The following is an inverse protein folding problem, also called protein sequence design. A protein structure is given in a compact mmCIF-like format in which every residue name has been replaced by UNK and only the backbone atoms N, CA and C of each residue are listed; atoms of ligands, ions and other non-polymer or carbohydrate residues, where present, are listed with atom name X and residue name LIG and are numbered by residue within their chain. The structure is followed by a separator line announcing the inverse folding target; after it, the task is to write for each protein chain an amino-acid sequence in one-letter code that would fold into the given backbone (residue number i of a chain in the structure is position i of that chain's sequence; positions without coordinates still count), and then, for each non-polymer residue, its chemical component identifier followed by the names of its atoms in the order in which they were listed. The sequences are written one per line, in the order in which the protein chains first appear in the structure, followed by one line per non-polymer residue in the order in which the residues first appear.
data_IF_180545847429
#
_entry.id   IF_180545847429
#
_cell.length_a   1.000
_cell.length_b   1.000
_cell.length_c   1.000
_cell.angle_alpha   90.00
_cell.angle_beta   90.00
_cell.angle_gamma   90.00
#
_symmetry.space_group_name_H-M   'P 1'
#
loop_
_entity.id
_entity.type
_entity.pdbx_description
1 polymer ?
#
# COMPACT_ATOMS: atom_id res chain seq x y z
N UNK A 1 -21.31 -0.78 -19.02
CA UNK A 1 -21.57 -1.12 -17.60
C UNK A 1 -21.56 -2.51 -17.17
N UNK A 2 -22.00 -3.59 -18.33
CA UNK A 2 -21.97 -4.74 -17.93
C UNK A 2 -20.58 -5.31 -17.71
N UNK A 3 -19.34 -4.78 -18.04
CA UNK A 3 -18.26 -5.03 -17.81
C UNK A 3 -17.36 -4.97 -16.26
N UNK A 4 -17.71 -3.68 -15.99
CA UNK A 4 -17.73 -3.18 -14.33
C UNK A 4 -18.30 -4.04 -13.76
N UNK A 5 -19.85 -4.44 -13.44
CA UNK A 5 -20.55 -4.94 -12.93
C UNK A 5 -19.91 -6.26 -12.62
N UNK A 6 -19.53 -7.02 -13.72
CA UNK A 6 -18.90 -8.58 -13.31
C UNK A 6 -17.51 -8.46 -13.05
N UNK A 7 -16.57 -7.20 -13.19
CA UNK A 7 -15.23 -6.84 -12.46
C UNK A 7 -16.03 -6.83 -11.03
N UNK A 8 -17.07 -5.90 -10.51
CA UNK A 8 -17.02 -5.58 -8.61
C UNK A 8 -17.60 -7.19 -8.12
N UNK A 9 -18.19 -8.00 -8.88
CA UNK A 9 -18.83 -9.33 -8.62
C UNK A 9 -17.75 -9.90 -8.58
N UNK A 10 -16.91 -9.93 -9.43
CA UNK A 10 -15.77 -11.03 -9.37
C UNK A 10 -14.61 -10.78 -7.76
N UNK A 11 -14.55 -9.51 -7.67
CA UNK A 11 -13.50 -8.58 -6.59
C UNK A 11 -14.39 -8.93 -5.60
N UNK A 12 -15.56 -8.53 -5.31
CA UNK A 12 -16.21 -8.96 -3.60
C UNK A 12 -16.30 -10.51 -3.66
N UNK A 13 -16.12 -11.37 -4.28
CA UNK A 13 -16.36 -12.91 -4.02
C UNK A 13 -14.91 -13.11 -3.96
N UNK A 14 -14.09 -12.89 -4.60
CA UNK A 14 -12.21 -13.12 -4.39
C UNK A 14 -11.78 -12.62 -3.21
N UNK A 15 -11.88 -11.61 -2.58
CA UNK A 15 -11.84 -10.78 -1.38
C UNK A 15 -12.68 -11.06 -0.31
N UNK A 16 -13.81 -11.86 -0.71
CA UNK A 16 -14.53 -12.35 0.66
C UNK A 16 -15.09 -10.91 1.23
N UNK A 17 -16.11 -10.00 0.91
CA UNK A 17 -16.80 -9.06 0.78
C UNK A 17 -17.96 -8.63 0.49
N UNK A 18 -18.69 -8.57 0.97
CA UNK A 18 -20.20 -8.50 0.83
C UNK A 18 -20.66 -7.99 0.12
N UNK A 19 -20.35 -6.42 -0.03
CA UNK A 19 -20.51 -5.55 -0.67
C UNK A 19 -19.47 -4.20 -1.11
N UNK A 20 -19.57 -3.61 -2.21
CA UNK A 20 -18.33 -2.14 -1.78
C UNK A 20 -18.89 -1.15 -0.70
N UNK A 21 -18.23 -0.77 -0.47
CA UNK A 21 -18.46 0.82 0.75
C UNK A 21 -18.94 1.70 0.25
N UNK A 22 -19.31 2.85 0.63
CA UNK A 22 -20.20 4.38 0.03
C UNK A 22 -18.75 4.75 -0.72
N UNK A 23 -17.32 5.04 0.23
CA UNK A 23 -16.33 5.43 -0.46
C UNK A 23 -15.76 4.51 -2.28
N UNK A 24 -16.07 3.26 -1.99
CA UNK A 24 -15.91 2.51 -2.91
C UNK A 24 -16.70 2.93 -4.33
N UNK A 25 -18.05 3.03 -4.27
CA UNK A 25 -19.20 3.33 -4.94
C UNK A 25 -18.94 4.62 -5.58
N UNK A 26 -18.66 6.05 -4.64
CA UNK A 26 -18.71 7.22 -5.12
C UNK A 26 -17.26 7.46 -6.17
N UNK A 27 -15.94 6.62 -6.04
CA UNK A 27 -15.12 6.29 -6.88
C UNK A 27 -14.90 6.19 -7.85
N UNK A 28 -16.12 4.83 -7.76
CA UNK A 28 -16.64 4.35 -8.98
C UNK A 28 -17.30 5.37 -10.03
N UNK A 29 -17.98 6.04 -9.45
CA UNK A 29 -18.88 6.83 -10.66
C UNK A 29 -18.20 8.11 -11.14
N UNK A 30 -17.06 8.33 -9.66
CA UNK A 30 -16.58 9.16 -10.40
C UNK A 30 -15.42 9.91 -11.03
N UNK A 31 -14.68 8.13 -10.86
CA UNK A 31 -13.46 7.92 -12.29
C UNK A 31 -14.24 7.55 -13.50
N UNK A 32 -15.74 7.56 -13.84
CA UNK A 32 -16.19 7.93 -15.25
C UNK A 32 -16.10 9.53 -16.33
N UNK A 33 -15.87 10.43 -14.63
CA UNK A 33 -15.54 11.66 -15.76
C UNK A 33 -14.03 12.07 -15.59
N UNK A 34 -14.12 12.73 -16.45
CA UNK A 34 -12.82 13.01 -17.36
C UNK A 34 -11.69 13.67 -16.09
N UNK A 35 -11.89 14.45 -15.02
CA UNK A 35 -11.42 14.47 -14.10
C UNK A 35 -10.44 13.92 -13.40
N UNK A 36 -9.60 14.42 -12.80
CA UNK A 36 -8.57 13.63 -11.81
C UNK A 36 -9.02 13.45 -11.00
N UNK A 37 -8.84 12.72 -9.75
CA UNK A 37 -9.40 12.54 -8.62
C UNK A 37 -8.41 12.65 -7.05
N UNK A 38 -8.73 13.51 -6.00
CA UNK A 38 -8.16 13.07 -5.03
C UNK A 38 -8.55 12.60 -4.18
N UNK A 39 -8.21 11.37 -3.54
CA UNK A 39 -8.89 10.61 -2.53
C UNK A 39 -8.67 10.55 -1.29
N UNK A 40 -8.83 11.57 -0.01
CA UNK A 40 -8.67 11.59 1.24
C UNK A 40 -9.58 10.64 1.97
N UNK A 41 -9.13 9.31 2.85
CA UNK A 41 -9.09 8.17 3.92
C UNK A 41 -8.81 7.82 4.27
N UNK A 42 -8.99 7.72 5.73
CA UNK A 42 -7.83 6.71 6.88
C UNK A 42 -7.35 5.73 6.16
N UNK A 43 -6.33 4.90 6.57
CA UNK A 43 -5.67 3.98 6.66
C UNK A 43 -6.95 3.07 7.30
N UNK A 44 -7.13 1.56 6.01
CA UNK A 44 -7.84 0.50 6.49
C UNK A 44 -9.14 0.78 6.06
N UNK A 45 -9.51 1.87 5.52
CA UNK A 45 -10.89 2.19 5.01
C UNK A 45 -11.23 1.36 3.63
N UNK A 46 -10.35 0.87 2.80
CA UNK A 46 -10.58 0.14 1.46
C UNK A 46 -10.45 0.67 0.40
N UNK A 47 -9.44 1.73 0.03
CA UNK A 47 -8.59 2.70 -0.62
C UNK A 47 -7.91 1.64 -1.79
N UNK A 48 -7.16 0.77 -1.79
CA UNK A 48 -6.52 0.37 -2.51
C UNK A 48 -7.32 -0.33 -3.47
N UNK A 49 -8.97 -0.93 -2.90
CA UNK A 49 -10.09 -1.49 -4.08
C UNK A 49 -10.86 -0.63 -4.38
N UNK A 50 -11.00 0.66 -4.09
CA UNK A 50 -11.83 2.00 -4.79
C UNK A 50 -11.09 2.43 -5.51
N UNK A 51 -9.99 2.40 -5.98
CA UNK A 51 -8.70 2.81 -7.08
C UNK A 51 -8.55 1.80 -7.73
N UNK A 52 -8.08 0.61 -8.02
CA UNK A 52 -8.15 -0.14 -8.47
C UNK A 52 -9.29 -0.80 -9.29
N UNK A 53 -10.34 -0.74 -8.80
CA UNK A 53 -11.74 -1.24 -9.64
C UNK A 53 -11.60 -0.01 -10.87
N UNK A 54 -11.60 1.00 -10.84
CA UNK A 54 -11.53 2.27 -12.01
C UNK A 54 -10.66 1.94 -13.02
N UNK A 55 -9.09 1.55 -12.22
CA UNK A 55 -7.81 1.54 -13.19
C UNK A 55 -8.15 -0.08 -14.14
N UNK A 56 -8.57 -0.76 -13.27
CA UNK A 56 -8.99 -2.31 -13.98
C UNK A 56 -9.70 -2.03 -15.01
N UNK A 57 -10.85 -1.01 -14.81
CA UNK A 57 -12.06 -1.39 -15.90
C UNK A 57 -11.82 -0.21 -17.14
N UNK A 58 -10.44 0.52 -16.78
CA UNK A 58 -9.79 1.41 -18.33
C UNK A 58 -8.74 0.41 -18.88
N UNK A 59 -8.52 -0.69 -18.70
CA UNK A 59 -7.04 -1.70 -19.00
C UNK A 59 -7.74 -2.01 -20.25
N UNK A 60 -7.46 -1.95 -21.27
CA UNK A 60 -7.58 -2.93 -22.72
C UNK A 60 -6.87 -3.88 -22.82
N UNK A 61 -7.31 -5.03 -23.23
CA UNK A 61 -6.79 -6.16 -23.64
C UNK A 61 -5.81 -6.02 -25.20
N UNK A 62 -6.65 -5.14 -25.78
CA UNK A 62 -6.26 -4.72 -27.10
C UNK A 62 -5.09 -4.13 -27.37
N UNK A 63 -4.48 -3.05 -26.14
CA UNK A 63 -3.81 -2.08 -26.32
C UNK A 63 -2.27 -2.98 -26.02
N UNK A 64 -1.24 -3.04 -26.51
CA UNK A 64 -0.19 -3.88 -25.98
C UNK A 64 0.69 -2.58 -25.46
N UNK A 65 1.17 -3.06 -24.06
CA UNK A 65 1.87 -1.95 -23.56
C UNK A 65 1.49 -1.35 -21.76
N UNK A 66 2.40 -0.84 -21.23
CA UNK A 66 1.91 -0.33 -19.98
C UNK A 66 0.85 0.48 -19.96
N UNK A 67 -0.60 0.55 -19.27
CA UNK A 67 -1.67 1.29 -19.38
C UNK A 67 -2.21 1.82 -17.72
N UNK A 68 -1.47 0.98 -17.06
CA UNK A 68 -1.72 1.45 -15.64
C UNK A 68 -0.46 1.69 -14.85
N UNK A 69 -0.10 2.76 -14.19
CA UNK A 69 1.01 2.73 -13.14
C UNK A 69 0.17 3.19 -11.60
N UNK A 70 1.19 2.23 -10.61
CA UNK A 70 0.31 2.32 -9.73
C UNK A 70 1.81 2.93 -8.95
N UNK A 71 1.92 4.17 -8.16
CA UNK A 71 3.46 4.26 -7.17
C UNK A 71 2.80 4.40 -5.92
N UNK A 72 3.77 3.53 -5.10
CA UNK A 72 3.02 3.29 -3.64
C UNK A 72 4.75 3.53 -2.56
N UNK A 73 4.76 4.08 -1.70
CA UNK A 73 5.79 4.63 -0.90
C UNK A 73 6.83 3.20 -0.25
N UNK A 74 6.21 2.30 -0.10
CA UNK A 74 6.65 0.96 0.37
C UNK A 74 6.69 -0.12 -0.56
N UNK A 75 7.86 -1.01 0.12
CA UNK A 75 8.05 -2.56 -0.75
C UNK A 75 6.56 -3.41 -0.59
N UNK A 76 6.60 -2.88 0.89
CA UNK A 76 5.09 -3.85 1.42
C UNK A 76 4.00 -3.15 0.93
N UNK A 77 3.32 -2.18 0.47
CA UNK A 77 2.49 -1.79 0.00
C UNK A 77 2.28 -1.92 -1.00
N UNK A 78 3.40 -2.19 -2.41
CA UNK A 78 3.47 -2.60 -3.73
C UNK A 78 3.07 -4.07 -3.26
N UNK A 79 3.53 -4.53 -2.53
CA UNK A 79 3.58 -6.46 -2.41
C UNK A 79 2.13 -6.65 -2.23
N UNK A 80 1.64 -5.90 -0.86
CA UNK A 80 -0.12 -5.99 -0.76
C UNK A 80 -1.02 -5.58 -1.83
N UNK A 81 -0.75 -4.42 -2.59
CA UNK A 81 -1.71 -4.13 -3.60
C UNK A 81 -1.35 -5.75 -4.84
N UNK A 82 -0.44 -6.23 -5.14
CA UNK A 82 -0.08 -7.04 -6.14
C UNK A 82 -0.82 -8.44 -5.83
N UNK A 83 -0.75 -8.63 -4.61
CA UNK A 83 -1.77 -9.70 -4.08
C UNK A 83 -3.04 -9.81 -4.05
N UNK A 84 -3.83 -9.19 -3.88
CA UNK A 84 -5.22 -7.75 -4.27
C UNK A 84 -5.34 -8.22 -5.47
N UNK A 85 -4.42 -7.40 -6.53
CA UNK A 85 -4.72 -7.69 -8.32
C UNK A 85 -4.48 -8.81 -8.23
N UNK A 86 -4.01 -9.98 -8.29
CA UNK A 86 -3.72 -11.15 -8.14
C UNK A 86 -5.16 -11.79 -8.00
N UNK A 87 -5.83 -11.63 -7.09
CA UNK A 87 -7.09 -11.73 -7.14
C UNK A 87 -7.95 -11.32 -8.30
N UNK A 88 -8.24 -10.37 -8.37
CA UNK A 88 -9.43 -10.00 -9.01
C UNK A 88 -8.94 -9.30 -10.46
N UNK A 89 -7.73 -9.60 -11.30
CA UNK A 89 -7.31 -9.17 -12.46
C UNK A 89 -7.20 -9.77 -13.09
N UNK A 90 -7.88 -11.49 -12.76
CA UNK A 90 -7.33 -12.22 -13.93
C UNK A 90 -6.94 -12.31 -15.31
N UNK A 91 -6.01 -12.76 -16.07
CA UNK A 91 -5.73 -12.46 -17.83
C UNK A 91 -5.08 -10.94 -17.64
N UNK A 92 -4.65 -10.30 -17.00
CA UNK A 92 -3.92 -8.94 -16.76
C UNK A 92 -2.42 -9.32 -16.54
N UNK A 93 -1.83 -8.84 -17.06
CA UNK A 93 -0.21 -9.02 -16.85
C UNK A 93 0.28 -7.96 -16.26
N UNK A 94 0.74 -8.20 -14.71
CA UNK A 94 0.98 -7.12 -13.89
C UNK A 94 2.45 -7.18 -13.50
N UNK A 95 3.19 -6.43 -13.18
CA UNK A 95 4.42 -6.63 -12.36
C UNK A 95 4.61 -5.77 -11.60
N UNK A 96 5.48 -5.95 -10.54
CA UNK A 96 5.46 -5.58 -9.36
C UNK A 96 6.83 -5.11 -9.35
N UNK A 97 7.22 -3.68 -8.83
CA UNK A 97 8.47 -2.86 -9.21
C UNK A 97 8.98 -2.34 -7.83
N UNK A 98 9.88 -3.47 -6.72
CA UNK A 98 10.18 -2.65 -5.73
C UNK A 98 12.08 -2.66 -5.58
N UNK A 99 12.13 -1.47 -4.70
CA UNK A 99 14.13 -2.15 -4.22
C UNK A 99 14.10 -3.39 -3.62
N UNK A 100 15.83 -4.00 -3.42
CA UNK A 100 15.99 -5.29 -2.76
C UNK A 100 15.66 -6.19 -3.05
N UNK A 101 14.73 -6.04 -4.62
CA UNK A 101 14.81 -7.82 -5.17
C UNK A 101 15.90 -7.57 -6.74
N UNK A 102 16.32 -8.47 -7.24
CA UNK A 102 17.26 -8.50 -8.49
C UNK A 102 16.42 -8.05 -9.85
N UNK A 103 17.26 -7.26 -9.96
CA UNK A 103 16.72 -6.15 -11.53
C UNK A 103 17.03 -6.78 -12.60
N UNK A 104 17.31 -8.21 -12.50
CA UNK A 104 17.56 -9.54 -13.37
C UNK A 104 16.37 -9.72 -13.76
N UNK A 105 15.61 -10.57 -12.68
CA UNK A 105 14.38 -10.68 -12.48
C UNK A 105 13.43 -9.79 -12.83
N UNK A 106 13.43 -8.80 -12.64
CA UNK A 106 12.39 -8.17 -12.58
C UNK A 106 12.59 -7.44 -13.90
N UNK A 107 13.70 -7.50 -15.02
CA UNK A 107 14.03 -6.88 -16.16
C UNK A 107 13.65 -8.31 -17.15
N UNK A 108 13.55 -9.12 -16.82
CA UNK A 108 12.87 -10.46 -17.07
C UNK A 108 11.38 -10.63 -17.57
N UNK A 109 11.04 -10.17 -16.52
CA UNK A 109 9.30 -9.87 -16.16
C UNK A 109 8.73 -9.17 -16.92
N UNK A 110 9.70 -7.64 -17.10
CA UNK A 110 8.86 -6.68 -17.92
C UNK A 110 9.53 -6.54 -19.79
N UNK A 111 10.29 -7.47 -20.02
CA UNK A 111 10.45 -7.93 -21.29
C UNK A 111 9.40 -8.26 -22.57
N UNK A 112 8.75 -8.41 -21.81
CA UNK A 112 6.95 -8.28 -22.30
C UNK A 112 6.11 -7.57 -21.64
N UNK A 113 6.21 -6.44 -22.37
CA UNK A 113 5.24 -5.10 -21.68
C UNK A 113 3.86 -5.68 -20.46
N UNK A 114 3.83 -5.51 -19.87
CA UNK A 114 2.53 -5.52 -18.73
C UNK A 114 1.67 -4.39 -18.72
N UNK A 115 0.26 -4.59 -18.87
CA UNK A 115 -0.67 -3.94 -18.29
C UNK A 115 -0.51 -2.73 -17.45
N UNK A 116 -0.12 -3.25 -16.25
CA UNK A 116 -0.09 -2.52 -15.04
C UNK A 116 0.90 -3.08 -14.73
N UNK A 117 1.19 -1.95 -14.29
CA UNK A 117 3.04 -2.14 -13.01
C UNK A 117 2.63 -1.48 -11.61
N UNK A 118 2.77 -2.14 -10.43
CA UNK A 118 2.85 -1.73 -8.99
C UNK A 118 3.86 -1.22 -8.67
N UNK A 119 4.88 -0.42 -8.17
CA UNK A 119 5.96 0.08 -7.63
C UNK A 119 6.19 0.75 -6.95
N UNK A 120 7.49 1.17 -6.22
CA UNK A 120 8.69 2.29 -5.53
C UNK A 120 9.03 3.01 -6.17
N UNK A 121 8.61 4.67 -6.13
CA UNK A 121 9.42 5.50 -6.73
C UNK A 121 10.59 5.45 -7.36
N UNK A 122 11.76 5.21 -6.81
CA UNK A 122 13.03 4.84 -7.17
C UNK A 122 13.53 3.58 -7.97
N UNK A 123 12.86 2.58 -8.13
CA UNK A 123 12.90 1.95 -8.65
C UNK A 123 11.66 1.99 -10.24
N UNK A 124 10.90 2.49 -10.41
CA UNK A 124 10.44 2.61 -11.23
C UNK A 124 11.18 3.82 -12.30
N UNK A 125 11.67 4.89 -11.40
CA UNK A 125 12.67 5.62 -12.06
C UNK A 125 13.81 5.11 -12.75
N UNK A 126 14.27 4.18 -12.07
CA UNK A 126 15.42 3.35 -12.17
C UNK A 126 14.99 2.31 -13.54
N UNK A 127 14.02 1.73 -13.87
CA UNK A 127 13.51 1.16 -15.00
C UNK A 127 13.40 2.41 -16.09
N UNK A 128 12.48 3.24 -15.70
CA UNK A 128 11.90 4.36 -16.93
C UNK A 128 13.81 4.48 -17.56
N UNK A 129 14.55 5.28 -16.63
CA UNK A 129 15.55 5.50 -16.77
C UNK A 129 16.67 4.49 -18.06
N UNK A 130 16.27 3.18 -17.43
CA UNK A 130 16.98 1.97 -18.64
C UNK A 130 16.20 1.74 -19.72
N UNK A 131 15.07 2.69 -20.29
CA UNK A 131 14.47 2.44 -21.31
C UNK A 131 13.32 0.58 -21.16
N UNK A 132 13.37 0.32 -19.82
CA UNK A 132 12.56 -0.84 -19.88
C UNK A 132 11.14 -0.94 -19.41
N UNK A 133 11.08 0.40 -19.06
CA UNK A 133 8.95 0.78 -18.99
C UNK A 133 9.55 2.18 -19.99
N UNK A 134 8.06 1.68 -20.76
CA UNK A 134 7.96 2.66 -21.69
C UNK A 134 6.41 3.15 -21.58
N UNK A 135 6.36 4.35 -21.41
CA UNK A 135 4.83 5.11 -21.15
C UNK A 135 4.01 6.04 -22.17
N UNK A 136 4.09 5.39 -23.49
CA UNK A 136 3.82 6.11 -24.56
C UNK A 136 2.21 5.87 -24.70
N UNK A 137 1.72 3.86 -23.90
CA UNK A 137 0.82 3.81 -23.75
C UNK A 137 -0.36 3.65 -22.57
N UNK A 138 -0.04 4.62 -21.56
CA UNK A 138 -0.33 5.00 -20.23
C UNK A 138 -1.49 5.69 -20.70
N UNK A 139 -2.40 5.20 -19.88
CA UNK A 139 -3.73 5.98 -19.62
C UNK A 139 -4.14 6.25 -18.49
N UNK A 140 -3.48 5.52 -17.29
CA UNK A 140 -3.97 6.15 -15.85
C UNK A 140 -2.42 5.99 -14.98
N UNK A 141 -2.81 7.08 -14.62
CA UNK A 141 -1.41 6.98 -12.99
C UNK A 141 -2.38 7.41 -11.74
N UNK A 142 -1.66 6.03 -10.88
CA UNK A 142 -2.27 6.23 -9.08
C UNK A 142 -1.06 6.42 -8.49
N UNK A 143 -1.46 7.51 -7.44
CA UNK A 143 -0.19 8.01 -6.13
C UNK A 143 -0.46 7.61 -5.24
N UNK A 144 -0.29 6.10 -4.95
CA UNK A 144 -1.34 6.23 -3.29
C UNK A 144 -0.52 6.02 -2.32
N UNK A 145 -0.87 6.62 -0.55
CA UNK A 145 -0.23 7.00 0.02
C UNK A 145 0.56 8.69 -0.16
N UNK A 146 0.57 9.17 -0.94
CA UNK A 146 1.13 10.39 -1.48
C UNK A 146 2.30 11.37 -0.65
N UNK A 147 1.33 11.65 0.25
CA UNK A 147 1.71 12.41 2.05
C UNK A 147 3.05 11.30 2.11
N UNK A 148 2.55 10.12 2.57
CA UNK A 148 4.06 9.25 3.21
C UNK A 148 5.35 9.35 1.52
N UNK A 149 4.95 9.19 0.41
CA UNK A 149 6.13 9.34 -0.54
C UNK A 149 6.22 10.99 -0.64
N UNK A 150 6.20 12.18 0.10
CA UNK A 150 6.40 13.05 -0.12
C UNK A 150 7.25 12.71 0.99
N UNK A 151 6.63 12.40 2.64
CA UNK A 151 7.23 12.13 3.61
C UNK A 151 9.00 11.25 3.60
N UNK A 152 8.88 10.06 3.00
CA UNK A 152 10.00 9.62 2.89
C UNK A 152 10.73 10.20 1.79
N UNK A 153 10.34 11.34 1.02
CA UNK A 153 11.84 12.01 0.27
C UNK A 153 11.78 11.49 -1.06
N UNK A 154 10.73 11.04 -1.36
CA UNK A 154 10.57 10.35 -2.99
C UNK A 154 10.18 11.53 -4.24
N UNK A 155 10.02 12.96 -3.43
CA UNK A 155 9.48 14.05 -4.40
C UNK A 155 10.49 14.02 -5.87
N UNK A 156 11.78 13.84 -5.82
CA UNK A 156 12.53 13.87 -7.12
C UNK A 156 12.09 12.87 -7.93
N UNK A 157 12.45 11.87 -7.83
CA UNK A 157 11.67 10.01 -8.16
C UNK A 157 10.61 10.18 -9.11
N UNK A 158 9.45 10.78 -7.70
CA UNK A 158 7.95 11.20 -8.59
C UNK A 158 8.15 12.12 -9.54
N UNK A 159 8.66 13.18 -9.39
CA UNK A 159 9.32 14.56 -10.68
C UNK A 159 9.54 13.83 -11.39
N UNK A 160 10.39 13.09 -11.76
CA UNK A 160 10.79 12.50 -12.83
C UNK A 160 10.22 11.30 -13.92
N UNK A 161 9.06 10.66 -13.06
CA UNK A 161 8.40 9.80 -13.69
C UNK A 161 6.95 10.90 -14.04
N UNK A 162 6.50 11.63 -13.50
CA UNK A 162 5.16 12.43 -13.88
C UNK A 162 5.94 13.01 -15.27
N UNK A 163 7.02 13.71 -15.18
CA UNK A 163 7.32 15.03 -16.29
C UNK A 163 7.32 14.65 -17.55
N UNK A 164 7.44 12.81 -18.10
CA UNK A 164 7.41 12.68 -19.39
C UNK A 164 5.51 12.95 -19.27
N UNK A 165 4.96 12.18 -18.90
CA UNK A 165 3.79 11.66 -18.69
C UNK A 165 2.33 12.58 -19.73
N UNK A 166 3.03 13.05 -20.66
CA UNK A 166 2.03 13.93 -21.56
C UNK A 166 0.73 13.32 -21.50
N UNK A 167 -0.08 11.80 -21.97
CA UNK A 167 -0.94 11.51 -22.73
C UNK A 167 -1.96 10.40 -21.38
N UNK A 168 -1.36 11.50 -20.18
CA UNK A 168 -2.05 10.53 -19.41
C UNK A 168 -3.75 11.09 -19.28
N UNK A 169 -4.75 10.14 -18.72
CA UNK A 169 -5.71 10.61 -19.10
C UNK A 169 -6.48 10.70 -17.58
N UNK A 170 -6.19 9.91 -17.09
CA UNK A 170 -6.58 10.25 -15.40
C UNK A 170 -5.46 9.80 -14.52
N UNK A 171 -5.73 10.85 -13.64
CA UNK A 171 -4.12 10.74 -12.21
C UNK A 171 -5.75 10.78 -11.07
N UNK A 172 -4.68 9.60 -10.81
CA UNK A 172 -5.56 9.51 -8.69
C UNK A 172 -4.43 9.44 -7.57
N UNK A 173 -4.60 10.26 -7.07
CA UNK A 173 -4.30 10.67 -5.79
C UNK A 173 -5.08 10.26 -4.37
N UNK A 174 -4.16 9.26 -3.45
CA UNK A 174 -4.71 8.88 -2.40
C UNK A 174 -3.93 9.43 -1.28
N UNK A 175 -4.70 9.93 0.07
CA UNK A 175 -3.53 10.53 0.97
C UNK A 175 -4.57 10.28 2.02
N UNK A 176 -3.99 9.88 2.99
CA UNK A 176 -4.61 9.78 4.66
C UNK A 176 -4.45 10.91 5.17
N UNK A 177 -3.74 12.00 4.73
CA UNK A 177 -3.74 13.74 5.55
C UNK A 177 -4.35 14.70 4.49
N UNK A 178 -4.66 15.25 4.48
CA UNK A 178 -5.38 16.90 3.81
C UNK A 178 -4.34 17.52 3.61
N UNK A 179 -3.56 17.78 2.17
CA UNK A 179 -2.43 19.23 2.28
C UNK A 179 -3.03 19.92 1.85
N UNK A 180 -2.89 21.33 1.93
CA UNK A 180 -3.57 22.36 1.70
C UNK A 180 -2.81 23.13 0.12
N UNK A 181 -2.04 22.33 -0.06
CA UNK A 181 -1.12 22.41 -1.38
C UNK A 181 -0.66 21.37 -1.45
N UNK A 182 -1.21 20.57 -3.05
CA UNK A 182 -0.06 19.75 -3.50
C UNK A 182 0.82 20.35 -4.45
N UNK A 183 2.20 19.53 -4.13
CA UNK A 183 3.08 19.84 -5.14
C UNK A 183 2.89 20.06 -6.78
N UNK A 184 3.40 21.49 -7.59
CA UNK A 184 3.40 21.65 -9.05
C UNK A 184 3.34 20.16 -9.63
N UNK A 185 4.05 19.70 -9.91
CA UNK A 185 4.90 18.51 -10.63
C UNK A 185 3.64 17.50 -10.35
N UNK A 186 2.73 17.23 -9.59
CA UNK A 186 1.64 16.42 -9.50
C UNK A 186 0.83 16.74 -11.26
N UNK A 187 0.50 17.96 -11.59
CA UNK A 187 0.09 18.37 -13.00
C UNK A 187 -1.64 17.66 -12.67
N UNK A 188 -2.00 17.99 -11.70
CA UNK A 188 -3.30 17.61 -11.29
C UNK A 188 -4.13 18.53 -12.24
N UNK A 189 -5.47 17.81 -13.44
CA UNK A 189 -5.86 18.59 -13.77
C UNK A 189 -7.88 18.62 -13.30
N UNK A 190 -8.29 19.85 -13.17
CA UNK A 190 -9.26 20.04 -11.94
C UNK A 190 -9.97 18.69 -11.16
N UNK A 191 -9.07 18.40 -10.42
CA UNK A 191 -9.12 17.11 -9.62
C UNK A 191 -10.87 17.05 -9.02
N UNK A 192 -11.34 16.57 -8.79
CA UNK A 192 -12.28 16.01 -7.70
C UNK A 192 -12.13 15.53 -6.79
N UNK A 193 -12.23 16.25 -5.49
CA UNK A 193 -11.91 16.02 -4.31
C UNK A 193 -13.01 15.08 -3.37
N UNK A 194 -12.22 13.90 -2.86
CA UNK A 194 -13.30 13.03 -2.47
C UNK A 194 -13.16 12.80 -1.01
N UNK A 195 -13.77 13.04 0.38
CA UNK A 195 -12.63 13.53 1.38
C UNK A 195 -13.99 12.67 2.61
N UNK A 196 -12.88 11.67 2.78
CA UNK A 196 -13.72 10.83 3.71
C UNK A 196 -13.25 11.17 5.04
N UNK A 197 -12.13 11.60 5.34
CA UNK A 197 -11.30 11.63 6.95
C UNK A 197 -12.13 11.89 8.04
N UNK A 198 -13.12 12.75 7.97
CA UNK A 198 -14.47 13.01 8.63
C UNK A 198 -15.81 12.78 8.82
N UNK A 199 -15.95 11.77 7.43
CA UNK A 199 -17.50 11.55 7.46
C UNK A 199 -17.93 10.54 8.90
N UNK A 200 -18.35 10.75 9.52
CA UNK A 200 -19.14 10.41 10.80
C UNK A 200 -20.27 10.57 10.09
N UNK A 201 -20.96 9.40 9.32
CA UNK A 201 -22.42 9.30 9.34
C UNK A 201 -22.90 8.08 10.34
N UNK A 202 -23.45 8.40 11.45
CA UNK A 202 -23.97 7.76 12.69
C UNK A 202 -24.28 6.60 12.67
N UNK A 203 -24.00 5.68 11.70
CA UNK A 203 -24.24 4.60 11.34
C UNK A 203 -23.30 3.56 10.86
N UNK A 204 -22.13 3.67 10.89
CA UNK A 204 -20.91 2.37 10.48
C UNK A 204 -19.95 2.61 11.66
N UNK A 205 -19.53 1.78 12.45
CA UNK A 205 -18.56 1.38 12.74
C UNK A 205 -17.37 1.77 12.59
N UNK A 206 -16.71 2.50 12.98
CA UNK A 206 -15.22 2.83 11.95
C UNK A 206 -14.11 1.82 12.77
N UNK A 207 -13.39 1.29 12.08
CA UNK A 207 -12.17 0.48 13.06
C UNK A 207 -11.88 1.27 14.48
N UNK A 208 -12.01 2.71 14.04
CA UNK A 208 -11.06 3.38 15.77
C UNK A 208 -12.05 2.88 16.69
N UNK A 209 -13.47 2.72 16.41
CA UNK A 209 -14.73 2.13 17.49
C UNK A 209 -14.87 0.98 18.04
N UNK A 210 -13.18 0.31 17.49
CA UNK A 210 -13.55 -1.49 18.22
C UNK A 210 -11.47 -1.28 18.80
N UNK A 211 -11.40 0.08 18.87
CA UNK A 211 -9.40 0.07 19.43
C UNK A 211 -10.09 0.67 20.53
N UNK A 212 -9.64 0.16 21.59
CA UNK A 212 -9.44 0.13 23.11
C UNK A 212 -7.89 0.79 23.46
N UNK A 213 -7.78 1.71 24.03
CA UNK A 213 -6.21 2.64 24.15
C UNK A 213 -6.44 2.29 25.54
N UNK A 214 -5.12 1.66 26.08
CA UNK A 214 -4.23 1.60 27.59
C UNK A 214 -3.08 1.90 27.91
N UNK A 215 -2.78 2.86 29.21
CA UNK A 215 -1.84 3.05 29.30
C UNK A 215 -1.00 2.59 30.55
N UNK A 216 0.25 1.61 30.14
CA UNK A 216 0.77 1.12 31.38
C UNK A 216 2.11 2.04 31.75
N UNK A 217 1.93 1.89 33.06
CA UNK A 217 2.98 3.19 33.41
C UNK A 217 4.42 1.88 33.86
N UNK A 218 5.70 2.10 33.67
CA UNK A 218 6.83 1.36 34.26
C UNK A 218 7.13 1.22 35.57
N UNK A 219 7.52 1.23 36.62
CA UNK A 219 8.35 1.41 37.47
C UNK A 219 9.76 1.89 37.52
N UNK A 220 10.52 1.06 36.54
CA UNK A 220 11.69 1.36 35.99
C UNK A 220 11.61 2.20 34.39
N UNK A 221 12.70 2.57 34.34
CA UNK A 221 13.07 3.60 32.82
C UNK A 221 13.11 2.10 31.76
N UNK A 222 13.79 1.12 32.47
CA UNK A 222 14.18 -0.18 31.01
C UNK A 222 12.58 -1.04 31.54
N UNK A 223 12.06 -1.02 30.29
CA UNK A 223 10.42 -1.63 29.99
C UNK A 223 10.50 -2.78 29.57
N UNK A 224 11.21 -3.57 29.50
CA UNK A 224 11.50 -4.89 29.25
C UNK A 224 10.57 -5.65 29.78
N UNK A 225 10.71 -5.88 31.13
CA UNK A 225 10.10 -6.63 32.35
C UNK A 225 8.54 -6.58 32.24
N UNK A 226 8.64 -4.77 32.07
CA UNK A 226 7.27 -4.61 32.32
C UNK A 226 6.35 -5.48 30.86
N UNK A 227 6.94 -5.00 29.90
CA UNK A 227 6.66 -5.99 28.46
C UNK A 227 5.93 -7.57 28.82
N UNK A 228 7.25 -7.95 29.64
CA UNK A 228 7.01 -9.47 29.46
C UNK A 228 5.57 -9.75 30.42
N UNK A 229 5.52 -8.95 31.68
CA UNK A 229 4.24 -9.32 32.57
C UNK A 229 3.37 -9.01 31.91
N UNK A 230 3.32 -7.92 30.80
CA UNK A 230 2.20 -7.78 29.91
C UNK A 230 1.74 -8.80 29.07
N UNK A 231 2.49 -9.31 28.05
CA UNK A 231 2.86 -10.29 27.48
C UNK A 231 1.68 -11.44 27.97
N UNK A 232 2.44 -11.89 29.36
CA UNK A 232 1.99 -13.06 30.27
C UNK A 232 0.64 -12.62 30.71
N UNK A 233 0.00 -11.49 30.56
CA UNK A 233 -1.47 -11.13 31.46
C UNK A 233 -2.45 -10.99 30.09
N UNK A 234 -1.90 -10.66 28.96
CA UNK A 234 -2.91 -10.86 27.79
C UNK A 234 -3.28 -12.05 27.28
N UNK A 235 -4.12 -12.09 26.79
CA UNK A 235 -4.79 -13.68 26.02
C UNK A 235 -4.10 -13.77 24.86
N UNK A 236 -4.12 -14.94 24.61
CA UNK A 236 -3.46 -15.15 22.88
C UNK A 236 -3.78 -14.70 21.91
N UNK A 237 -2.53 -14.21 21.06
CA UNK A 237 -3.27 -13.29 19.67
C UNK A 237 -2.11 -12.82 18.81
N UNK A 238 -2.34 -12.68 18.09
CA UNK A 238 -1.36 -11.44 17.23
C UNK A 238 -1.17 -10.71 18.07
N UNK A 239 0.24 -10.18 18.35
CA UNK A 239 0.58 -9.18 19.01
C UNK A 239 1.84 -8.15 18.26
N UNK A 240 1.56 -7.33 17.80
CA UNK A 240 2.91 -6.07 17.72
C UNK A 240 2.94 -5.15 18.39
N UNK A 241 4.53 -5.19 18.32
CA UNK A 241 5.38 -4.28 19.71
C UNK A 241 6.15 -2.84 18.31
N UNK A 242 5.81 -2.24 18.77
CA UNK A 242 6.31 -0.99 17.91
C UNK A 242 7.40 -0.33 19.30
N UNK A 243 8.96 -0.23 18.60
CA UNK A 243 10.11 0.71 19.20
C UNK A 243 10.33 1.57 18.20
N UNK A 244 10.86 2.63 18.89
CA UNK A 244 11.25 3.63 18.14
C UNK A 244 12.80 3.90 17.35
N UNK A 245 13.41 2.76 17.41
CA UNK A 245 14.53 2.58 16.99
C UNK A 245 14.72 1.30 16.67
N UNK A 246 15.67 0.89 15.44
CA UNK A 246 16.05 -0.59 15.20
C UNK A 246 16.45 -0.90 15.71
N UNK A 247 17.57 -0.83 16.65
CA UNK A 247 18.86 -1.54 18.10
C UNK A 247 17.46 -1.60 19.14
N UNK A 248 16.37 -1.39 19.55
CA UNK A 248 15.54 -1.68 20.27
C UNK A 248 14.84 -2.79 19.74
N UNK A 249 14.25 -2.72 18.53
CA UNK A 249 13.56 -3.70 18.37
C UNK A 249 14.36 -5.21 18.29
N UNK A 250 15.47 -5.35 18.06
CA UNK A 250 16.62 -6.15 18.51
C UNK A 250 17.00 -6.68 19.70
N UNK A 251 17.32 -5.68 20.19
CA UNK A 251 17.14 -5.56 21.75
C UNK A 251 15.79 -6.64 22.41
N UNK A 252 14.13 -5.79 21.95
CA UNK A 252 13.18 -6.61 22.92
C UNK A 252 12.95 -8.30 22.10
N UNK A 253 13.20 -8.48 20.89
CA UNK A 253 13.28 -9.67 20.53
C UNK A 253 14.47 -10.70 21.05
N UNK A 254 15.64 -10.45 21.24
CA UNK A 254 16.90 -11.00 21.75
C UNK A 254 15.81 -11.37 23.53
N UNK A 255 15.54 -10.39 24.06
CA UNK A 255 15.36 -10.39 25.30
C UNK A 255 13.89 -11.33 25.64
N UNK A 256 12.71 -11.52 24.82
CA UNK A 256 12.03 -12.43 24.62
C UNK A 256 12.47 -13.72 24.44
N UNK A 257 13.51 -13.82 23.34
CA UNK A 257 13.83 -15.06 23.21
C UNK A 257 14.80 -16.23 23.97
N UNK A 258 15.57 -15.41 24.28
CA UNK A 258 16.32 -15.71 26.00
C UNK A 258 15.26 -16.41 26.91
N UNK A 259 13.93 -15.87 27.06
CA UNK A 259 13.03 -16.14 27.65
C UNK A 259 11.73 -16.95 27.28
N UNK A 260 12.67 -17.97 26.00
CA UNK A 260 12.12 -18.65 25.25
C UNK A 260 10.33 -18.50 24.57
N UNK A 261 10.25 -17.25 24.34
CA UNK A 261 9.37 -16.57 23.35
C UNK A 261 9.78 -15.99 22.45
N UNK A 262 8.99 -16.80 21.17
CA UNK A 262 9.28 -16.73 20.04
C UNK A 262 8.48 -15.18 19.63
N UNK A 263 9.95 -14.42 18.70
CA UNK A 263 8.78 -13.10 18.04
C UNK A 263 9.89 -12.57 16.49
N UNK A 264 8.98 -12.24 15.62
CA UNK A 264 9.91 -11.49 14.96
C UNK A 264 10.02 -10.33 14.93
N UNK A 265 11.52 -9.93 14.42
CA UNK A 265 11.78 -8.92 13.76
C UNK A 265 11.58 -8.51 12.51
N UNK A 266 11.07 -7.11 12.84
CA UNK A 266 10.87 -6.26 11.30
C UNK A 266 10.92 -4.67 11.63
N UNK A 267 12.41 -4.90 10.48
CA UNK A 267 12.80 -3.15 10.60
C UNK A 267 13.83 -3.05 9.42
N UNK A 268 13.93 -1.69 8.68
CA UNK A 268 14.38 -1.09 7.65
C UNK A 268 15.60 -1.89 7.79
N UNK A 269 16.66 -2.17 8.44
CA UNK A 269 17.74 -2.62 8.47
C UNK A 269 18.08 -4.07 8.50
N UNK A 270 17.12 -4.79 8.16
CA UNK A 270 17.03 -6.23 7.69
C UNK A 270 16.84 -6.57 6.24
N UNK A 271 17.37 -7.81 5.87
CA UNK A 271 17.90 -7.89 4.18
C UNK A 271 16.08 -8.26 3.79
N UNK A 272 15.43 -7.89 2.41
CA UNK A 272 14.35 -8.09 2.19
C UNK A 272 13.84 -9.54 2.21
N UNK A 273 14.53 -10.42 2.14
CA UNK A 273 14.17 -12.08 2.32
C UNK A 273 13.64 -12.15 3.99
N UNK A 274 14.62 -11.38 4.57
CA UNK A 274 13.89 -12.15 6.12
C UNK A 274 12.86 -11.08 6.49
N UNK A 275 12.93 -9.91 6.09
CA UNK A 275 11.31 -9.40 5.98
C UNK A 275 10.19 -9.86 5.56
N UNK A 276 10.27 -10.24 4.55
CA UNK A 276 9.16 -11.42 4.07
C UNK A 276 8.86 -12.09 4.56
N UNK A 277 10.20 -13.09 5.07
CA UNK A 277 10.06 -14.45 5.96
C UNK A 277 9.31 -13.88 7.11
N UNK A 278 9.07 -12.47 8.06
CA UNK A 278 8.79 -12.30 8.93
C UNK A 278 7.65 -12.45 9.11
N UNK A 279 7.25 -11.34 8.23
CA UNK A 279 5.75 -11.58 7.95
C UNK A 279 4.98 -12.65 7.58
N UNK A 280 5.87 -13.05 6.61
CA UNK A 280 4.87 -14.22 6.48
C UNK A 280 4.41 -15.41 7.45
N UNK A 281 5.54 -15.44 8.64
CA UNK A 281 5.63 -16.03 9.39
C UNK A 281 4.01 -15.65 10.45
N UNK A 282 4.18 -14.12 10.77
CA UNK A 282 3.45 -13.54 11.74
C UNK A 282 1.64 -13.87 11.11
N UNK A 283 2.20 -13.63 9.52
CA UNK A 283 0.77 -13.84 8.69
C UNK A 283 -0.23 -14.89 8.97
N UNK A 284 0.78 -16.18 8.65
CA UNK A 284 0.11 -17.13 8.88
C UNK A 284 0.18 -18.23 10.19
N UNK A 285 0.58 -17.31 11.24
CA UNK A 285 0.32 -18.02 12.55
C UNK A 285 1.29 -18.68 13.48
N UNK A 286 2.61 -18.63 12.53
CA UNK A 286 3.51 -19.59 13.20
C UNK A 286 4.51 -18.82 14.08
N UNK A 287 4.13 -17.37 14.00
CA UNK A 287 4.86 -16.46 14.92
C UNK A 287 3.62 -15.79 15.24
N UNK A 288 3.48 -15.74 16.72
CA UNK A 288 2.20 -14.57 17.15
C UNK A 288 2.69 -13.27 18.02
N UNK A 289 4.34 -12.99 17.80
CA UNK A 289 4.58 -11.96 18.15
C UNK A 289 5.18 -11.10 16.82
N UNK A 290 5.02 -9.80 16.47
CA UNK A 290 5.76 -9.40 15.48
C UNK A 290 6.74 -7.89 15.94
N UNK A 291 8.13 -7.21 16.53
CA UNK A 291 8.34 -6.26 16.77
C UNK A 291 9.25 -5.44 15.77
N UNK A 292 8.65 -4.34 15.56
CA UNK A 292 8.73 -3.42 14.44
C UNK A 292 9.31 -2.07 14.95
N UNK A 293 9.44 -1.22 13.70
CA UNK A 293 9.58 0.46 14.01
C UNK A 293 8.66 0.83 13.00
N UNK A 294 8.13 2.19 12.96
CA UNK A 294 7.41 2.76 12.83
C UNK A 294 7.16 2.63 11.09
N UNK A 295 8.18 2.51 10.13
CA UNK A 295 8.17 2.06 8.73
C UNK A 295 8.18 0.64 8.11
N UNK A 296 7.42 -0.07 9.32
CA UNK A 296 7.08 -1.38 8.59
C UNK A 296 5.67 -1.36 7.92
#
# INVERSE_FOLDING_TARGET
MKETSALIDKACRNLNIDSLNGMQKQMLETATRPNDIILLSPTGSGKTLAFLLPVLSRISPKIAGVQALVIVPSRELALQIDNVLRKIAAGIKIVCCYGGHSVREESKSLAVAPALIVGTPGRIADHIRRGRIVLETLDTLVLDEFDKCLALGFQDEMQEIIAPLKNVKKKILTSATDSESLPAFTDLKKPVKLNFLGSRKDNETTPTDRLSLYRIDSPIKDKLETLLALLHNLKPGLTLIFCNQRESVDRVRQFLTDRGIIAEAFHGGMEQADRERALCKFRNHSSYICISTDLA
#
